data_IF_572862859144
#
_entry.id   IF_572862859144
#
_cell.length_a   1.000
_cell.length_b   1.000
_cell.length_c   1.000
_cell.angle_alpha   90.00
_cell.angle_beta   90.00
_cell.angle_gamma   90.00
#
_symmetry.space_group_name_H-M   'P 1'
#
loop_
_entity.id
_entity.type
_entity.pdbx_description
1 polymer ?
#
# COMPACT_ATOMS: atom_id res chain seq x y z
N UNK A 1 -39.57 78.53 -24.22
CA UNK A 1 -40.79 77.99 -22.92
C UNK A 1 -42.02 77.60 -23.48
N UNK A 2 -42.34 76.91 -23.13
CA UNK A 2 -44.16 76.38 -23.37
C UNK A 2 -44.94 77.77 -22.23
N UNK A 3 -45.95 78.12 -23.08
CA UNK A 3 -46.83 78.95 -22.24
C UNK A 3 -47.79 78.75 -21.16
N UNK A 4 -48.31 79.14 -20.31
CA UNK A 4 -49.22 78.56 -19.30
C UNK A 4 -50.23 79.74 -19.26
N UNK A 5 -51.11 79.82 -19.54
CA UNK A 5 -52.22 80.84 -19.68
C UNK A 5 -52.77 81.04 -18.31
N UNK A 6 -52.71 79.93 -17.55
CA UNK A 6 -53.89 79.80 -16.12
C UNK A 6 -52.67 80.61 -15.04
N UNK A 7 -53.44 82.03 -14.51
CA UNK A 7 -52.29 82.67 -13.85
C UNK A 7 -52.78 83.21 -12.47
N UNK A 8 -51.99 82.80 -11.50
CA UNK A 8 -52.17 82.71 -10.00
C UNK A 8 -52.39 84.49 -9.66
N UNK A 9 -53.01 84.62 -9.40
CA UNK A 9 -53.98 85.77 -8.81
C UNK A 9 -53.24 86.60 -7.62
N UNK A 10 -53.56 88.18 -7.02
CA UNK A 10 -52.63 88.44 -5.72
C UNK A 10 -51.66 87.77 -4.95
N UNK A 11 -50.81 87.30 -5.85
CA UNK A 11 -49.52 86.63 -5.23
C UNK A 11 -48.19 87.88 -4.58
N UNK A 12 -49.09 88.96 -4.41
CA UNK A 12 -47.64 90.15 -3.88
C UNK A 12 -47.99 89.93 -2.71
N UNK A 13 -46.36 90.54 -2.27
CA UNK A 13 -46.72 90.81 -0.44
C UNK A 13 -47.35 91.41 0.06
N UNK A 14 -48.04 92.77 -1.32
CA UNK A 14 -48.87 93.62 -0.41
C UNK A 14 -50.17 93.54 -0.80
N UNK A 15 -50.63 92.82 -1.34
CA UNK A 15 -51.87 92.10 -2.27
C UNK A 15 -53.20 92.31 -0.75
N UNK A 16 -53.86 92.97 -1.61
CA UNK A 16 -55.27 93.36 -0.52
C UNK A 16 -56.26 91.36 -0.40
N UNK A 17 -55.44 90.99 0.97
CA UNK A 17 -55.97 89.35 1.09
C UNK A 17 -55.44 89.12 2.76
N UNK A 18 -56.71 88.94 3.22
CA UNK A 18 -56.60 88.49 4.58
C UNK A 18 -55.26 87.57 4.73
N UNK A 19 -54.89 87.76 6.27
CA UNK A 19 -53.56 86.88 6.72
C UNK A 19 -54.15 85.20 6.30
N UNK A 20 -53.49 84.44 6.53
CA UNK A 20 -53.70 82.95 7.13
C UNK A 20 -54.85 82.88 7.81
N UNK A 21 -54.06 83.15 8.59
CA UNK A 21 -54.97 82.90 10.14
C UNK A 21 -56.35 83.70 10.45
N UNK A 22 -56.02 85.13 9.94
CA UNK A 22 -57.37 85.43 9.49
C UNK A 22 -58.67 84.93 8.78
N UNK A 23 -58.13 84.22 7.84
CA UNK A 23 -59.18 83.87 7.02
C UNK A 23 -59.36 82.02 7.54
N UNK A 24 -58.81 81.32 8.14
CA UNK A 24 -59.01 80.45 8.69
C UNK A 24 -59.70 80.78 9.59
N UNK A 25 -59.94 81.75 10.62
CA UNK A 25 -61.15 81.98 11.25
C UNK A 25 -62.25 82.29 11.25
N UNK A 26 -62.55 82.64 9.31
CA UNK A 26 -63.53 82.91 9.28
C UNK A 26 -64.48 82.07 9.06
N UNK A 27 -66.25 82.16 10.26
CA UNK A 27 -67.19 80.98 10.37
C UNK A 27 -67.63 80.49 8.41
N UNK A 28 -67.39 81.61 7.62
CA UNK A 28 -67.90 81.18 6.08
C UNK A 28 -66.98 80.50 5.57
N UNK A 29 -65.73 80.09 5.54
CA UNK A 29 -64.99 79.70 5.11
C UNK A 29 -65.41 78.22 5.13
N UNK A 30 -66.03 77.47 6.49
CA UNK A 30 -66.88 75.84 6.41
C UNK A 30 -68.13 76.31 5.84
N UNK A 31 -68.84 77.70 6.06
CA UNK A 31 -70.37 77.37 5.84
C UNK A 31 -70.62 77.93 4.28
N UNK A 32 -69.76 78.59 3.44
CA UNK A 32 -69.87 79.59 2.56
C UNK A 32 -70.64 80.90 3.45
N UNK A 33 -70.71 81.70 2.22
CA UNK A 33 -71.20 83.06 1.97
C UNK A 33 -72.74 83.09 2.41
N UNK A 34 -73.53 83.79 2.98
CA UNK A 34 -74.76 84.33 3.21
C UNK A 34 -75.60 84.46 1.85
N UNK A 35 -77.06 84.27 1.58
CA UNK A 35 -77.51 84.43 0.61
C UNK A 35 -78.23 85.70 0.39
N UNK A 36 -77.59 86.46 -0.59
CA UNK A 36 -78.11 88.14 -0.12
C UNK A 36 -77.26 89.18 0.28
N UNK A 37 -76.18 88.81 0.57
CA UNK A 37 -74.97 89.74 1.57
C UNK A 37 -74.32 89.86 0.70
N UNK A 38 -73.89 91.25 1.18
CA UNK A 38 -72.36 91.98 0.43
C UNK A 38 -71.20 91.28 1.19
N UNK A 39 -70.22 90.73 0.51
CA UNK A 39 -69.23 89.52 0.45
C UNK A 39 -67.69 90.88 0.05
N UNK A 40 -67.05 90.89 1.50
CA UNK A 40 -65.68 92.02 1.58
C UNK A 40 -64.89 91.44 -0.02
N UNK A 41 -64.34 92.14 -0.74
CA UNK A 41 -63.41 92.04 -1.96
C UNK A 41 -62.31 91.44 -1.28
N UNK A 42 -62.06 91.53 0.70
CA UNK A 42 -60.18 91.42 0.74
C UNK A 42 -60.05 89.58 1.21
N UNK A 43 -61.80 89.05 1.25
CA UNK A 43 -61.76 87.68 2.02
C UNK A 43 -61.74 87.09 0.37
N UNK A 44 -62.72 87.34 -0.28
CA UNK A 44 -62.72 86.75 -1.74
C UNK A 44 -61.49 86.89 -2.64
N UNK A 45 -60.60 87.52 -2.37
CA UNK A 45 -59.06 87.70 -3.10
C UNK A 45 -58.32 86.56 -2.62
N UNK A 46 -58.17 86.26 -1.38
CA UNK A 46 -57.75 84.94 -0.79
C UNK A 46 -58.44 83.87 -1.42
N UNK A 47 -59.90 83.38 -1.53
CA UNK A 47 -60.42 82.64 -2.37
C UNK A 47 -59.71 82.56 -3.69
N UNK A 48 -59.76 83.84 -4.53
CA UNK A 48 -59.19 83.37 -5.49
C UNK A 48 -57.84 83.64 -5.88
N UNK A 49 -57.21 84.21 -4.90
CA UNK A 49 -55.48 83.80 -4.80
C UNK A 49 -55.32 82.40 -4.66
N UNK A 50 -56.11 81.30 -3.53
CA UNK A 50 -55.39 80.09 -3.26
C UNK A 50 -56.29 79.06 -3.88
N UNK A 51 -56.95 79.72 -4.83
CA UNK A 51 -57.52 78.61 -6.36
C UNK A 51 -56.95 78.87 -7.22
N UNK A 52 -56.41 80.18 -8.13
CA UNK A 52 -55.79 80.82 -9.20
C UNK A 52 -54.19 80.18 -8.72
N UNK A 53 -53.65 80.35 -7.37
CA UNK A 53 -52.12 79.97 -7.56
C UNK A 53 -52.19 78.32 -7.70
N UNK A 54 -52.95 77.30 -7.11
CA UNK A 54 -52.70 76.19 -7.35
C UNK A 54 -53.36 75.72 -8.71
N UNK A 55 -53.86 76.72 -9.62
CA UNK A 55 -54.27 76.03 -10.88
C UNK A 55 -53.30 76.68 -11.99
N UNK A 56 -52.19 77.88 -11.57
CA UNK A 56 -51.10 77.92 -11.92
C UNK A 56 -50.22 76.69 -12.04
N UNK A 57 -49.94 76.48 -10.53
CA UNK A 57 -49.17 75.64 -10.32
C UNK A 57 -49.07 74.58 -11.37
N UNK A 58 -50.18 73.74 -11.18
CA UNK A 58 -50.93 72.55 -12.26
C UNK A 58 -50.43 72.81 -13.66
N UNK A 59 -51.04 73.68 -14.02
CA UNK A 59 -50.82 74.47 -15.22
C UNK A 59 -48.95 74.23 -15.88
N UNK A 60 -48.66 75.40 -14.94
CA UNK A 60 -46.94 75.00 -15.34
C UNK A 60 -46.73 73.68 -14.83
N UNK A 61 -46.60 72.89 -14.22
CA UNK A 61 -46.56 71.63 -14.15
C UNK A 61 -46.48 70.65 -15.30
N UNK A 62 -47.77 70.58 -15.94
CA UNK A 62 -47.89 69.95 -17.26
C UNK A 62 -47.25 70.44 -18.73
N UNK A 63 -47.40 72.23 -18.31
CA UNK A 63 -46.12 72.87 -19.57
C UNK A 63 -45.06 71.93 -19.41
N UNK A 64 -44.47 72.14 -17.96
CA UNK A 64 -42.99 72.06 -18.12
C UNK A 64 -42.91 70.52 -18.33
N UNK A 65 -43.71 69.71 -17.73
CA UNK A 65 -43.86 67.74 -18.22
C UNK A 65 -43.49 67.62 -20.07
N UNK A 66 -44.24 68.44 -20.69
CA UNK A 66 -44.72 67.84 -21.52
C UNK A 66 -43.87 68.91 -22.87
N UNK A 67 -43.73 69.92 -21.84
CA UNK A 67 -43.33 70.91 -23.30
C UNK A 67 -43.81 71.33 -24.24
N UNK A 68 -45.49 71.33 -24.13
CA UNK A 68 -46.72 71.62 -24.81
C UNK A 68 -47.44 73.11 -23.56
N UNK A 69 -48.25 74.26 -24.47
CA UNK A 69 -48.64 75.39 -24.21
C UNK A 69 -49.89 75.00 -23.87
N UNK A 70 -50.40 75.41 -22.66
CA UNK A 70 -51.44 75.23 -21.47
C UNK A 70 -52.29 76.45 -21.23
N UNK A 71 -53.10 76.48 -22.39
CA UNK A 71 -54.35 77.57 -22.92
C UNK A 71 -55.51 78.04 -22.02
N UNK A 72 -55.97 78.97 -21.63
CA UNK A 72 -57.20 79.16 -20.69
C UNK A 72 -58.33 79.79 -22.03
N UNK A 73 -58.62 78.47 -22.96
CA UNK A 73 -59.77 78.59 -23.99
C UNK A 73 -60.57 77.46 -23.58
N UNK A 74 -61.15 77.19 -22.44
CA UNK A 74 -62.42 76.35 -21.96
C UNK A 74 -62.10 74.59 -22.49
N UNK A 75 -61.50 74.83 -23.24
CA UNK A 75 -61.22 73.33 -23.11
C UNK A 75 -61.12 71.88 -22.75
N UNK A 76 -61.43 71.74 -21.38
CA UNK A 76 -61.06 70.90 -20.52
C UNK A 76 -60.78 69.58 -21.25
N UNK A 77 -61.25 68.90 -22.03
CA UNK A 77 -60.82 67.61 -22.10
C UNK A 77 -59.12 67.67 -23.07
N UNK A 78 -58.60 68.23 -23.55
CA UNK A 78 -57.14 69.05 -23.82
C UNK A 78 -56.32 68.98 -22.58
N UNK A 79 -56.60 69.80 -21.95
CA UNK A 79 -56.42 69.93 -20.94
C UNK A 79 -56.10 68.74 -19.75
N UNK A 80 -57.18 67.85 -19.53
CA UNK A 80 -57.01 66.32 -19.02
C UNK A 80 -55.83 65.56 -19.62
N UNK A 81 -55.98 65.71 -21.15
CA UNK A 81 -54.93 64.64 -21.80
C UNK A 81 -54.03 65.29 -21.58
N UNK A 82 -53.56 66.39 -21.39
CA UNK A 82 -52.32 66.78 -21.42
C UNK A 82 -52.12 66.72 -19.46
N UNK A 83 -52.70 66.83 -18.74
CA UNK A 83 -52.36 66.30 -17.29
C UNK A 83 -52.00 65.20 -16.97
N UNK A 84 -52.54 63.99 -17.93
CA UNK A 84 -52.48 62.89 -18.27
C UNK A 84 -51.01 62.51 -18.42
N UNK A 85 -51.02 62.68 -19.48
CA UNK A 85 -49.47 62.94 -20.23
C UNK A 85 -48.46 63.26 -19.65
N UNK A 86 -48.49 64.26 -18.58
CA UNK A 86 -47.63 64.91 -17.75
C UNK A 86 -47.32 63.89 -16.41
N UNK A 87 -48.39 63.49 -15.83
CA UNK A 87 -48.28 62.41 -15.26
C UNK A 87 -47.03 61.19 -15.48
N UNK A 88 -47.59 60.17 -16.65
CA UNK A 88 -46.79 59.19 -17.15
C UNK A 88 -45.51 59.58 -17.77
N UNK A 89 -45.00 60.80 -18.34
CA UNK A 89 -43.32 61.61 -18.58
C UNK A 89 -42.93 61.64 -17.15
N UNK A 90 -43.70 62.25 -16.27
CA UNK A 90 -42.93 62.11 -15.00
C UNK A 90 -43.10 60.80 -14.46
N UNK A 91 -43.61 59.89 -14.77
CA UNK A 91 -43.67 58.78 -13.74
C UNK A 91 -42.36 57.95 -15.03
N UNK A 92 -42.23 57.89 -15.72
CA UNK A 92 -41.22 57.49 -17.09
C UNK A 92 -40.03 57.54 -16.28
N UNK A 93 -39.54 58.90 -16.37
CA UNK A 93 -38.50 59.98 -16.63
C UNK A 93 -37.98 60.05 -14.72
N UNK A 94 -38.80 59.61 -13.89
CA UNK A 94 -38.42 59.80 -12.23
C UNK A 94 -37.93 58.76 -11.93
N UNK A 95 -38.11 57.43 -12.48
CA UNK A 95 -38.07 56.08 -11.58
C UNK A 95 -36.80 55.61 -12.77
N UNK A 96 -35.61 55.32 -12.23
CA UNK A 96 -34.23 54.72 -13.09
C UNK A 96 -34.48 53.65 -13.21
N UNK A 97 -33.78 53.20 -14.23
CA UNK A 97 -33.48 51.67 -14.16
C UNK A 97 -32.76 51.41 -12.48
N UNK A 98 -33.00 50.01 -12.07
CA UNK A 98 -32.16 49.56 -10.35
C UNK A 98 -30.84 49.42 -10.47
N UNK A 99 -29.63 49.68 -9.71
CA UNK A 99 -28.42 49.24 -10.14
C UNK A 99 -27.97 49.04 -8.85
N UNK A 100 -26.86 48.59 -8.49
CA UNK A 100 -26.15 48.46 -7.32
C UNK A 100 -26.35 49.46 -6.57
N UNK A 101 -26.81 50.42 -6.71
CA UNK A 101 -26.52 51.75 -5.28
C UNK A 101 -28.05 52.55 -5.54
N UNK A 102 -28.82 52.19 -6.84
CA UNK A 102 -29.68 53.11 -7.03
C UNK A 102 -31.24 52.27 -7.43
N UNK A 103 -32.22 52.34 -6.23
CA UNK A 103 -33.36 51.51 -6.18
C UNK A 103 -34.02 52.32 -7.94
N UNK A 104 -34.62 51.10 -8.11
CA UNK A 104 -35.28 51.31 -9.82
C UNK A 104 -35.85 50.21 -10.21
N UNK A 105 -36.76 50.63 -11.27
CA UNK A 105 -37.58 48.94 -12.08
C UNK A 105 -36.33 48.24 -12.73
N UNK A 106 -36.97 46.97 -12.57
CA UNK A 106 -35.96 46.06 -13.38
C UNK A 106 -36.77 45.08 -14.23
N UNK A 107 -36.42 44.73 -15.18
CA UNK A 107 -37.28 43.44 -16.44
C UNK A 107 -36.83 42.19 -15.22
N UNK A 108 -37.64 40.88 -15.82
CA UNK A 108 -37.37 39.93 -15.72
C UNK A 108 -36.95 38.99 -16.59
N UNK A 109 -36.05 37.83 -16.39
CA UNK A 109 -35.70 36.91 -17.70
C UNK A 109 -35.40 35.85 -17.25
N UNK A 110 -36.01 34.44 -17.96
CA UNK A 110 -36.09 33.52 -17.88
C UNK A 110 -34.63 32.52 -18.79
N UNK A 111 -33.33 33.28 -19.63
CA UNK A 111 -32.64 33.11 -20.09
C UNK A 111 -30.87 33.61 -19.17
N UNK A 112 -30.41 32.52 -19.46
CA UNK A 112 -29.02 33.39 -18.45
C UNK A 112 -28.10 34.18 -19.47
N UNK A 113 -27.50 35.10 -19.30
CA UNK A 113 -26.72 35.93 -19.98
C UNK A 113 -26.11 37.32 -18.99
N UNK A 114 -25.62 37.84 -19.74
CA UNK A 114 -24.36 39.44 -19.48
C UNK A 114 -24.87 40.30 -19.23
N UNK A 115 -26.17 40.26 -18.76
CA UNK A 115 -27.15 41.92 -18.99
C UNK A 115 -27.00 42.23 -17.16
N UNK A 116 -26.68 43.63 -17.16
CA UNK A 116 -27.00 44.72 -15.76
C UNK A 116 -28.39 44.90 -15.18
N UNK A 117 -29.24 44.62 -17.07
CA UNK A 117 -30.49 45.83 -16.73
C UNK A 117 -31.56 44.58 -16.33
N UNK A 118 -31.45 43.39 -16.43
CA UNK A 118 -32.55 42.01 -16.33
C UNK A 118 -32.25 41.22 -15.10
N UNK A 119 -32.90 40.89 -14.28
CA UNK A 119 -32.99 40.33 -12.84
C UNK A 119 -33.79 38.50 -13.64
N UNK A 120 -33.01 37.84 -12.95
CA UNK A 120 -33.65 36.20 -13.03
C UNK A 120 -34.79 35.81 -12.69
N UNK A 121 -35.52 35.14 -13.22
CA UNK A 121 -36.36 35.05 -12.39
C UNK A 121 -36.27 33.53 -11.24
N UNK A 122 -37.22 33.44 -10.32
CA UNK A 122 -37.17 32.62 -9.54
C UNK A 122 -37.09 31.01 -9.73
N UNK A 123 -37.90 31.02 -11.01
CA UNK A 123 -37.81 29.60 -11.78
C UNK A 123 -36.64 29.21 -12.26
N UNK A 124 -35.39 30.31 -12.94
CA UNK A 124 -34.76 29.88 -13.89
C UNK A 124 -33.77 29.58 -12.48
N UNK A 125 -33.66 30.00 -11.11
CA UNK A 125 -32.31 30.22 -10.57
C UNK A 125 -32.72 28.19 -10.06
N UNK A 126 -33.89 27.82 -9.58
CA UNK A 126 -34.84 26.79 -9.10
C UNK A 126 -33.84 26.02 -10.22
N UNK A 127 -34.21 25.85 -11.73
CA UNK A 127 -33.71 25.21 -12.51
C UNK A 127 -32.22 24.92 -12.87
N UNK A 128 -31.74 26.07 -12.58
CA UNK A 128 -30.25 25.93 -12.42
C UNK A 128 -29.64 25.25 -11.18
N UNK A 129 -30.25 25.76 -9.78
CA UNK A 129 -29.99 24.59 -8.76
C UNK A 129 -30.08 23.37 -8.81
N UNK A 130 -31.15 22.65 -8.78
CA UNK A 130 -31.19 21.16 -9.45
C UNK A 130 -30.45 20.92 -10.59
N UNK A 131 -30.48 21.41 -11.87
CA UNK A 131 -28.96 21.23 -12.34
C UNK A 131 -27.97 21.20 -12.22
N UNK A 132 -27.26 21.81 -11.18
CA UNK A 132 -26.32 21.54 -10.52
C UNK A 132 -26.14 20.64 -9.43
N UNK A 133 -27.09 20.67 -8.83
CA UNK A 133 -27.35 19.32 -7.35
C UNK A 133 -27.37 17.83 -8.35
N UNK A 134 -28.09 17.71 -9.15
CA UNK A 134 -28.30 16.39 -9.93
C UNK A 134 -26.47 16.30 -10.89
N UNK A 135 -26.21 17.09 -11.37
CA UNK A 135 -24.03 17.10 -11.70
C UNK A 135 -23.72 16.52 -11.16
N UNK A 136 -23.74 17.08 -9.48
CA UNK A 136 -22.97 16.98 -8.40
C UNK A 136 -23.69 15.64 -7.71
N UNK A 137 -24.83 15.27 -7.54
CA UNK A 137 -24.97 13.80 -7.72
C UNK A 137 -24.45 12.29 -8.16
N UNK A 138 -24.33 12.82 -9.46
CA UNK A 138 -24.21 12.14 -10.10
C UNK A 138 -22.82 11.30 -10.29
N UNK A 139 -21.77 12.61 -9.65
CA UNK A 139 -20.09 12.09 -10.01
C UNK A 139 -20.02 11.32 -8.51
N UNK A 140 -20.26 11.98 -7.81
CA UNK A 140 -19.67 12.17 -6.04
C UNK A 140 -21.14 11.77 -5.31
N UNK A 141 -21.84 10.93 -5.49
CA UNK A 141 -23.17 10.42 -4.79
C UNK A 141 -22.59 10.45 -3.17
N UNK A 142 -23.30 10.85 -2.47
CA UNK A 142 -23.40 10.90 -1.40
C UNK A 142 -23.24 9.56 -0.21
N UNK A 143 -24.05 8.53 -1.30
CA UNK A 143 -23.79 7.46 -0.88
C UNK A 143 -22.47 6.64 -0.49
N UNK A 144 -21.75 7.06 -1.57
CA UNK A 144 -20.09 6.61 -2.49
C UNK A 144 -19.36 6.39 -0.91
N UNK A 145 -18.82 5.61 -1.36
CA UNK A 145 -17.75 4.58 -0.44
C UNK A 145 -16.39 4.66 -0.52
N UNK A 146 -15.57 4.72 0.32
CA UNK A 146 -14.09 3.78 0.16
C UNK A 146 -13.81 2.95 0.71
N UNK A 147 -13.88 1.61 0.26
CA UNK A 147 -13.89 0.33 1.34
C UNK A 147 -14.60 0.58 2.74
N UNK A 148 -15.91 0.67 2.06
CA UNK A 148 -16.96 0.46 2.92
C UNK A 148 -17.12 2.53 4.32
N UNK A 149 -16.22 2.80 3.95
CA UNK A 149 -16.25 3.96 4.84
C UNK A 149 -16.66 5.25 3.45
N UNK A 150 -17.58 6.48 4.72
CA UNK A 150 -18.36 7.06 3.35
C UNK A 150 -17.59 8.23 3.24
N UNK A 151 -17.56 8.94 2.47
CA UNK A 151 -16.87 10.19 2.08
C UNK A 151 -17.36 11.41 2.41
N UNK A 152 -17.52 11.49 4.16
CA UNK A 152 -17.56 12.51 4.96
C UNK A 152 -16.24 13.37 5.38
N UNK A 153 -15.12 13.18 5.34
CA UNK A 153 -13.71 13.88 5.58
C UNK A 153 -12.61 12.77 5.20
N UNK A 154 -11.40 13.00 5.88
CA UNK A 154 -10.01 12.09 5.36
C UNK A 154 -10.47 11.14 5.36
N UNK A 155 -10.11 9.98 4.86
CA UNK A 155 -9.79 8.40 4.90
C UNK A 155 -9.06 7.73 5.55
N UNK A 156 -8.13 7.47 6.28
CA UNK A 156 -7.04 6.74 7.21
C UNK A 156 -7.59 4.99 6.40
N UNK A 157 -6.91 5.07 5.47
CA UNK A 157 -6.76 3.33 5.40
C UNK A 157 -5.60 2.58 5.93
N UNK A 158 -6.15 1.50 6.36
CA UNK A 158 -5.64 0.19 7.04
C UNK A 158 -5.09 -0.92 6.30
N UNK A 159 -3.67 -1.17 5.88
CA UNK A 159 -3.67 -2.69 5.64
C UNK A 159 -4.99 -3.73 5.45
N UNK A 160 -5.43 -4.14 5.97
CA UNK A 160 -6.55 -4.80 6.86
C UNK A 160 -7.57 -4.20 5.78
N UNK A 161 -7.66 -2.81 5.20
CA UNK A 161 -8.89 -2.52 4.64
C UNK A 161 -8.79 -2.77 2.97
N UNK A 162 -7.71 -2.76 2.40
CA UNK A 162 -7.34 -3.31 1.01
C UNK A 162 -6.94 -5.01 1.22
N UNK A 163 -7.04 -5.47 2.49
CA UNK A 163 -7.09 -6.69 2.38
C UNK A 163 -5.51 -7.44 2.43
N UNK A 164 -4.86 -6.20 2.76
CA UNK A 164 -3.20 -6.16 2.62
C UNK A 164 -2.79 -6.68 4.43
N UNK A 165 -1.49 -7.42 4.80
CA UNK A 165 -1.23 -7.50 5.70
C UNK A 165 -0.16 -6.15 6.03
N UNK A 166 -0.05 -5.61 7.02
CA UNK A 166 1.16 -4.71 7.52
C UNK A 166 2.23 -5.13 7.26
N UNK A 167 3.44 -4.76 7.95
CA UNK A 167 4.34 -4.79 7.99
C UNK A 167 4.74 -4.96 9.51
N UNK A 168 3.88 -4.96 9.94
CA UNK A 168 4.71 -4.86 11.30
C UNK A 168 3.54 -6.17 11.57
N UNK A 169 1.97 -6.57 11.06
CA UNK A 169 1.69 -7.70 11.21
C UNK A 169 2.55 -9.15 10.79
N UNK A 170 3.00 -8.67 9.67
CA UNK A 170 3.88 -9.87 9.27
C UNK A 170 5.35 -9.73 9.71
N UNK A 171 5.96 -9.28 10.31
CA UNK A 171 7.34 -9.20 11.50
C UNK A 171 7.09 -9.89 12.59
N UNK A 172 5.52 -9.65 13.30
CA UNK A 172 4.84 -10.05 14.30
C UNK A 172 4.97 -11.24 14.24
N UNK A 173 4.30 -11.86 13.25
CA UNK A 173 4.02 -13.59 13.04
C UNK A 173 5.08 -14.37 13.13
N UNK A 174 6.28 -13.90 12.34
CA UNK A 174 7.62 -14.24 12.27
C UNK A 174 8.37 -14.35 13.85
N UNK A 175 7.85 -13.22 14.80
CA UNK A 175 8.26 -14.11 16.26
C UNK A 175 8.20 -14.98 16.61
N UNK A 176 9.19 -15.08 17.75
CA UNK A 176 9.54 -16.23 18.47
C UNK A 176 8.51 -17.07 18.95
N UNK A 177 8.50 -18.39 18.67
CA UNK A 177 7.56 -19.43 19.32
C UNK A 177 6.24 -19.31 18.86
N UNK A 178 5.49 -18.15 18.17
CA UNK A 178 4.30 -18.29 18.05
C UNK A 178 3.44 -19.60 18.08
N UNK A 179 4.20 -20.33 16.91
CA UNK A 179 3.43 -21.62 16.94
C UNK A 179 3.51 -22.63 18.11
N UNK A 180 2.95 -22.66 18.92
CA UNK A 180 3.16 -23.31 20.35
C UNK A 180 1.81 -24.02 21.08
N UNK A 181 0.93 -24.03 20.68
CA UNK A 181 -0.53 -24.53 21.14
C UNK A 181 -1.44 -24.98 19.64
N UNK A 182 -2.68 -25.90 20.34
CA UNK A 182 -3.90 -26.51 19.80
C UNK A 182 -4.03 -25.74 18.46
N UNK A 183 -4.15 -25.97 16.75
CA UNK A 183 -4.57 -25.04 15.61
C UNK A 183 -3.83 -23.96 15.40
N UNK A 184 -2.76 -23.28 15.30
CA UNK A 184 -2.22 -22.64 15.16
C UNK A 184 -1.75 -22.69 13.66
N UNK A 185 -2.34 -22.75 12.52
CA UNK A 185 -1.49 -22.76 11.39
C UNK A 185 -2.17 -22.12 10.21
N UNK A 186 -1.29 -20.55 10.41
CA UNK A 186 -1.85 -19.36 9.16
C UNK A 186 -1.40 -19.99 8.11
N UNK A 187 -2.21 -19.45 7.06
CA UNK A 187 -1.36 -18.92 5.90
C UNK A 187 -0.99 -18.01 6.08
N UNK A 188 0.42 -18.06 5.52
CA UNK A 188 1.34 -17.00 5.38
C UNK A 188 2.82 -17.11 6.01
N UNK A 189 3.46 -16.86 6.79
CA UNK A 189 4.87 -16.62 7.67
C UNK A 189 4.37 -16.23 8.89
N UNK A 190 5.39 -17.30 9.72
CA UNK A 190 4.87 -17.48 10.96
C UNK A 190 6.60 -18.12 11.64
N UNK A 191 6.78 -17.50 12.83
CA UNK A 191 8.01 -18.48 13.73
C UNK A 191 7.20 -19.53 14.28
N UNK A 192 8.19 -20.82 14.83
CA UNK A 192 7.71 -21.41 15.18
C UNK A 192 8.92 -21.98 16.88
N UNK A 193 8.44 -22.97 17.52
CA UNK A 193 9.20 -23.53 18.39
C UNK A 193 9.01 -25.22 18.45
N UNK A 194 10.55 -25.59 19.44
CA UNK A 194 10.51 -27.00 19.78
C UNK A 194 9.03 -28.00 19.90
N UNK A 195 7.50 -27.48 20.19
CA UNK A 195 6.55 -28.19 20.26
C UNK A 195 5.30 -27.73 19.87
N UNK A 196 6.01 -27.22 18.64
CA UNK A 196 4.91 -26.74 17.57
C UNK A 196 4.14 -27.98 16.90
N UNK A 197 2.95 -27.93 17.34
CA UNK A 197 1.63 -29.30 16.76
C UNK A 197 2.32 -29.87 15.67
N UNK A 198 2.31 -29.00 14.35
CA UNK A 198 2.53 -29.56 13.04
C UNK A 198 4.50 -30.25 13.00
N UNK A 199 4.99 -29.65 13.70
CA UNK A 199 6.27 -30.79 13.67
C UNK A 199 6.38 -32.27 14.19
N UNK A 200 5.89 -32.22 14.72
CA UNK A 200 5.43 -33.78 15.54
C UNK A 200 4.70 -34.71 14.08
N UNK A 201 3.39 -33.61 14.19
CA UNK A 201 2.39 -34.36 12.93
C UNK A 201 2.96 -34.34 11.56
N UNK A 202 4.16 -34.06 11.49
CA UNK A 202 4.50 -34.13 9.67
C UNK A 202 6.08 -34.67 9.82
N UNK A 203 6.43 -34.89 10.65
CA UNK A 203 7.82 -35.64 11.01
C UNK A 203 8.65 -34.81 10.65
N UNK A 204 8.72 -33.76 11.46
CA UNK A 204 9.85 -32.48 10.99
C UNK A 204 10.66 -32.98 12.45
N UNK A 205 12.20 -33.00 12.44
CA UNK A 205 12.53 -32.82 13.53
C UNK A 205 12.47 -32.12 14.85
N UNK A 206 12.05 -33.16 15.65
CA UNK A 206 11.64 -32.13 17.27
C UNK A 206 13.04 -31.79 17.72
N UNK A 207 12.69 -30.47 18.65
CA UNK A 207 13.70 -29.43 19.31
C UNK A 207 14.44 -28.40 18.73
N UNK A 208 13.91 -28.11 17.21
CA UNK A 208 14.33 -27.01 16.90
C UNK A 208 13.39 -25.53 16.95
N UNK A 209 13.56 -24.37 16.97
CA UNK A 209 13.25 -23.71 16.11
C UNK A 209 13.34 -23.24 14.81
N UNK A 210 12.33 -22.64 14.24
CA UNK A 210 12.30 -21.99 12.67
C UNK A 210 11.32 -20.80 12.34
N UNK A 211 11.21 -20.81 11.36
CA UNK A 211 10.26 -19.98 10.70
C UNK A 211 9.27 -20.78 9.58
N UNK A 212 8.29 -21.35 9.47
CA UNK A 212 7.43 -21.12 7.85
C UNK A 212 6.72 -20.74 7.27
N UNK A 213 6.48 -20.51 6.37
CA UNK A 213 5.47 -20.15 5.09
C UNK A 213 4.81 -21.10 4.42
N UNK A 214 3.60 -20.69 4.96
CA UNK A 214 2.27 -21.60 4.28
C UNK A 214 1.54 -21.15 3.33
N UNK A 215 0.99 -21.53 1.97
CA UNK A 215 0.49 -21.29 1.13
C UNK A 215 -0.51 -21.96 1.01
N UNK A 216 -1.72 -21.65 0.70
CA UNK A 216 -2.97 -22.20 0.22
C UNK A 216 -3.61 -21.41 -0.69
N UNK A 217 -4.87 -22.47 -1.23
CA UNK A 217 -5.84 -21.51 -1.92
C UNK A 217 -7.21 -20.74 -1.28
N UNK A 218 -6.90 -20.66 -0.39
CA UNK A 218 -7.65 -19.96 0.62
C UNK A 218 -7.34 -19.06 1.56
N UNK A 219 -7.91 -18.04 1.49
CA UNK A 219 -7.50 -17.56 2.82
C UNK A 219 -7.87 -17.31 4.37
N UNK A 220 -7.49 -17.72 5.33
CA UNK A 220 -7.92 -17.40 6.86
C UNK A 220 -7.24 -18.44 7.82
N UNK A 221 -7.21 -18.58 8.78
CA UNK A 221 -7.40 -19.17 10.27
C UNK A 221 -7.28 -20.89 9.57
N UNK A 222 -5.98 -21.60 9.77
CA UNK A 222 -5.77 -22.87 9.41
C UNK A 222 -6.88 -23.86 8.62
N UNK A 223 -6.40 -23.59 6.87
CA UNK A 223 -7.42 -24.42 5.98
C UNK A 223 -6.97 -25.84 6.26
N UNK A 224 -6.60 -26.12 7.13
CA UNK A 224 -5.89 -28.01 7.28
C UNK A 224 -7.56 -28.70 7.12
N UNK A 225 -7.57 -29.68 6.48
CA UNK A 225 -8.77 -30.56 6.69
C UNK A 225 -10.41 -30.17 5.82
N UNK A 226 -10.16 -29.37 5.35
CA UNK A 226 -10.88 -28.32 4.63
C UNK A 226 -11.14 -29.20 3.00
N UNK A 227 -12.65 -29.73 2.96
CA UNK A 227 -12.57 -30.36 1.69
C UNK A 227 -12.40 -29.13 0.27
N UNK A 228 -11.21 -29.82 -0.64
CA UNK A 228 -11.23 -28.73 -1.80
C UNK A 228 -10.26 -27.81 -1.35
N UNK A 229 -9.86 -27.95 -0.66
CA UNK A 229 -8.45 -26.85 -0.15
C UNK A 229 -7.25 -27.65 -0.15
N UNK A 230 -6.69 -26.83 -1.13
CA UNK A 230 -4.76 -27.39 -1.07
C UNK A 230 -4.11 -26.50 -0.45
N UNK A 231 -3.04 -26.79 0.30
CA UNK A 231 -2.47 -26.17 1.04
C UNK A 231 -0.76 -26.82 1.06
N UNK A 232 -0.04 -26.26 0.93
CA UNK A 232 1.62 -26.57 0.62
C UNK A 232 2.13 -25.54 2.15
N UNK A 233 3.46 -26.03 2.37
CA UNK A 233 4.51 -25.72 3.54
C UNK A 233 5.81 -25.81 3.45
N UNK A 234 6.43 -24.69 3.46
CA UNK A 234 8.38 -24.53 3.40
C UNK A 234 8.62 -24.03 4.49
N UNK A 235 9.35 -24.76 5.27
CA UNK A 235 10.31 -24.74 6.67
C UNK A 235 11.64 -24.24 6.61
N UNK A 236 11.95 -23.43 7.29
CA UNK A 236 13.69 -23.53 7.45
C UNK A 236 13.66 -23.18 8.85
N UNK A 237 14.38 -24.67 9.02
CA UNK A 237 14.85 -24.54 10.59
C UNK A 237 16.23 -23.77 11.11
N UNK A 238 16.27 -23.37 12.15
CA UNK A 238 17.40 -22.47 12.19
C UNK A 238 18.72 -23.28 12.81
N UNK A 239 19.41 -22.72 11.57
CA UNK A 239 20.86 -23.62 11.46
C UNK A 239 21.04 -24.94 10.81
N UNK A 240 19.73 -25.86 10.94
CA UNK A 240 18.91 -27.12 10.30
C UNK A 240 18.86 -27.04 9.29
N UNK A 241 17.75 -27.80 8.57
CA UNK A 241 17.77 -28.01 6.94
C UNK A 241 16.22 -27.38 6.77
N UNK A 242 16.09 -27.53 5.52
CA UNK A 242 14.95 -26.70 4.80
C UNK A 242 14.04 -28.06 4.46
N UNK A 243 12.70 -27.76 5.18
CA UNK A 243 11.82 -29.31 4.49
C UNK A 243 10.67 -28.44 3.80
N UNK A 244 9.82 -29.51 3.22
CA UNK A 244 8.22 -28.68 2.47
C UNK A 244 7.25 -29.94 2.81
N UNK A 245 6.47 -29.58 2.96
CA UNK A 245 5.23 -30.66 3.18
C UNK A 245 4.35 -30.01 1.91
N UNK A 246 3.92 -31.35 1.12
CA UNK A 246 3.43 -31.50 -0.04
C UNK A 246 2.07 -31.81 0.39
N UNK A 247 0.79 -30.87 -0.06
CA UNK A 247 -0.89 -31.96 -0.04
C UNK A 247 -1.29 -31.99 1.20
N UNK A 248 -1.00 -30.97 2.12
CA UNK A 248 -1.12 -30.96 3.69
C UNK A 248 -2.73 -31.50 3.84
N UNK A 249 -4.04 -31.15 2.99
CA UNK A 249 -5.15 -31.23 3.09
C UNK A 249 -5.88 -32.73 2.14
N UNK A 250 -4.53 -33.65 1.80
CA UNK A 250 -5.02 -34.67 1.10
C UNK A 250 -5.24 -35.80 1.79
N UNK A 251 -5.26 -37.11 1.92
CA UNK A 251 -5.39 -38.27 2.41
C UNK A 251 -3.64 -38.68 2.95
N UNK A 252 -3.28 -39.14 4.26
CA UNK A 252 -2.41 -39.36 4.97
C UNK A 252 -1.46 -40.15 3.81
N UNK A 253 -1.40 -40.86 2.59
CA UNK A 253 -1.05 -41.13 1.72
C UNK A 253 0.01 -40.19 0.40
N UNK A 254 -0.90 -39.19 0.09
CA UNK A 254 -0.55 -38.09 -0.36
C UNK A 254 0.62 -37.06 0.02
N UNK A 255 0.03 -36.84 1.65
CA UNK A 255 0.75 -36.17 2.61
C UNK A 255 2.27 -36.80 2.22
N UNK A 256 3.36 -35.62 2.37
CA UNK A 256 4.69 -36.17 2.38
C UNK A 256 4.98 -35.00 2.83
N UNK A 257 6.36 -34.99 3.77
CA UNK A 257 7.31 -33.88 4.43
C UNK A 257 8.88 -34.28 3.48
N UNK A 258 9.68 -33.74 2.90
CA UNK A 258 10.81 -33.42 1.76
C UNK A 258 11.36 -32.89 2.50
N UNK A 259 13.16 -33.05 2.72
CA UNK A 259 13.96 -32.12 2.81
C UNK A 259 14.61 -32.21 1.63
N UNK A 260 15.23 -30.62 1.43
CA UNK A 260 16.05 -29.98 0.70
C UNK A 260 17.36 -29.85 0.90
N UNK A 261 18.20 -30.60 -0.59
CA UNK A 261 19.73 -30.94 -0.28
C UNK A 261 20.24 -29.35 -0.79
N UNK A 262 21.05 -28.91 0.08
CA UNK A 262 21.67 -27.55 -0.04
C UNK A 262 23.25 -28.49 0.34
N UNK A 263 24.17 -27.08 -0.10
CA UNK A 263 25.45 -27.12 0.09
C UNK A 263 26.25 -27.02 1.31
N UNK A 264 25.12 -27.19 2.72
CA UNK A 264 25.65 -27.60 3.79
C UNK A 264 25.17 -29.24 4.45
N UNK A 265 24.01 -29.69 3.42
CA UNK A 265 24.01 -30.63 4.16
C UNK A 265 23.69 -31.69 3.29
N UNK A 266 24.57 -31.36 1.68
CA UNK A 266 24.75 -32.71 0.62
C UNK A 266 25.79 -32.17 0.04
N UNK A 267 27.01 -33.05 -0.06
CA UNK A 267 28.10 -32.48 -0.96
C UNK A 267 28.06 -33.39 -2.42
N UNK A 268 28.81 -32.96 -3.33
CA UNK A 268 29.32 -34.23 -4.63
C UNK A 268 30.78 -35.03 -3.75
N UNK A 269 30.55 -36.19 -4.77
CA UNK A 269 31.47 -36.75 -4.05
C UNK A 269 32.82 -36.41 -5.28
N UNK A 270 34.17 -37.34 -5.17
CA UNK A 270 34.47 -37.31 -6.39
C UNK A 270 34.03 -37.34 -7.97
N UNK A 271 32.86 -37.95 -8.16
CA UNK A 271 32.47 -37.95 -9.28
C UNK A 271 31.20 -37.35 -9.47
N UNK A 272 30.96 -36.41 -8.49
CA UNK A 272 29.93 -35.15 -8.78
C UNK A 272 28.46 -36.24 -8.70
N UNK A 273 28.38 -36.84 -7.58
CA UNK A 273 27.16 -37.44 -7.16
C UNK A 273 26.50 -36.75 -5.83
N UNK A 274 25.85 -35.89 -5.46
CA UNK A 274 25.13 -35.59 -4.18
C UNK A 274 25.04 -36.83 -3.10
N UNK A 275 26.44 -36.54 -2.35
CA UNK A 275 25.85 -37.34 -0.90
C UNK A 275 25.64 -36.46 0.23
N UNK A 276 25.19 -37.35 0.98
CA UNK A 276 24.91 -36.91 2.53
C UNK A 276 26.19 -35.96 3.20
N UNK A 277 26.02 -34.77 3.43
CA UNK A 277 27.24 -34.08 3.92
C UNK A 277 27.08 -34.10 6.08
N UNK A 278 28.19 -34.77 6.27
CA UNK A 278 28.63 -34.79 7.63
C UNK A 278 29.41 -35.71 8.28
N UNK A 279 30.40 -35.53 9.01
CA UNK A 279 32.07 -34.53 8.80
C UNK A 279 32.93 -35.13 7.95
N UNK A 280 33.19 -34.67 6.69
CA UNK A 280 34.05 -35.25 5.58
C UNK A 280 35.28 -34.36 5.48
N UNK A 281 36.23 -35.45 5.03
CA UNK A 281 37.86 -34.99 5.31
C UNK A 281 38.14 -35.08 3.82
N UNK A 282 38.85 -34.41 2.99
CA UNK A 282 39.17 -34.49 1.69
C UNK A 282 40.85 -34.87 1.71
N UNK A 283 41.54 -35.57 1.47
CA UNK A 283 42.59 -36.01 1.26
C UNK A 283 43.09 -35.59 0.32
N UNK A 284 44.55 -35.01 -0.03
CA UNK A 284 45.21 -35.30 -1.36
C UNK A 284 46.37 -35.70 -1.13
N UNK A 285 47.12 -36.07 -2.42
CA UNK A 285 48.48 -36.77 -2.73
C UNK A 285 49.96 -36.53 -1.81
N UNK A 286 49.70 -35.37 -1.54
CA UNK A 286 50.82 -35.04 -0.66
C UNK A 286 50.72 -34.94 0.91
N UNK A 287 49.43 -35.14 0.98
CA UNK A 287 48.92 -35.51 3.02
C UNK A 287 48.31 -33.77 3.17
N UNK A 288 48.38 -32.86 1.98
CA UNK A 288 47.49 -31.86 2.14
C UNK A 288 46.12 -32.22 2.71
N UNK A 289 45.45 -31.63 3.43
CA UNK A 289 43.44 -31.85 3.50
C UNK A 289 42.61 -31.04 3.62
N UNK A 290 41.71 -31.09 3.31
CA UNK A 290 40.32 -30.08 3.91
C UNK A 290 39.11 -30.62 4.96
N UNK A 291 38.76 -29.57 5.77
CA UNK A 291 37.65 -30.22 6.76
C UNK A 291 36.64 -28.96 6.24
N UNK A 292 35.71 -29.81 6.46
CA UNK A 292 34.03 -29.04 6.36
C UNK A 292 33.96 -28.32 7.77
N UNK A 293 32.84 -27.70 8.11
CA UNK A 293 32.65 -27.19 9.01
C UNK A 293 32.46 -28.39 10.23
N UNK A 294 31.61 -29.27 10.02
CA UNK A 294 31.07 -30.72 11.02
C UNK A 294 32.77 -31.43 11.47
N UNK A 295 33.53 -31.10 10.41
CA UNK A 295 35.28 -32.10 10.62
C UNK A 295 36.26 -31.29 11.24
N UNK A 296 36.00 -29.58 11.10
CA UNK A 296 36.39 -28.64 12.10
C UNK A 296 37.22 -29.57 13.48
N UNK A 297 38.81 -29.46 13.55
CA UNK A 297 39.60 -30.32 14.61
C UNK A 297 40.28 -31.33 14.14
N UNK A 298 39.55 -32.21 13.16
CA UNK A 298 40.04 -33.44 12.60
C UNK A 298 41.71 -33.00 12.06
N UNK A 299 42.46 -33.83 11.87
CA UNK A 299 43.76 -33.55 11.64
C UNK A 299 44.51 -35.15 10.57
N UNK A 300 44.93 -34.57 9.07
CA UNK A 300 45.77 -35.48 8.43
C UNK A 300 46.94 -35.62 8.68
N UNK A 301 47.60 -36.58 8.69
CA UNK A 301 49.45 -36.71 8.77
C UNK A 301 49.49 -38.11 7.67
N UNK A 302 50.30 -37.42 6.62
CA UNK A 302 50.98 -38.50 6.04
C UNK A 302 52.43 -38.98 6.68
N UNK A 303 51.96 -40.44 6.86
CA UNK A 303 53.17 -41.05 7.32
C UNK A 303 54.44 -42.14 6.93
N UNK A 304 54.08 -41.92 5.21
CA UNK A 304 55.10 -42.51 4.44
C UNK A 304 54.15 -42.35 3.04
N UNK A 305 54.50 -43.14 2.08
CA UNK A 305 54.02 -43.45 0.28
C UNK A 305 53.06 -43.72 0.86
N UNK A 306 51.80 -43.50 0.58
CA UNK A 306 50.26 -44.19 0.30
C UNK A 306 49.55 -44.27 2.30
N UNK A 307 50.50 -43.77 2.68
CA UNK A 307 49.74 -43.73 4.36
C UNK A 307 49.37 -42.14 4.43
N UNK A 308 48.52 -42.14 5.18
CA UNK A 308 47.56 -41.48 5.73
C UNK A 308 47.12 -41.54 6.97
N UNK A 309 47.12 -41.04 7.97
CA UNK A 309 46.65 -41.04 8.97
C UNK A 309 45.92 -39.85 9.83
N UNK A 310 44.25 -40.21 10.20
CA UNK A 310 43.57 -39.30 10.45
C UNK A 310 43.54 -39.24 12.08
N UNK A 311 43.72 -38.26 12.90
CA UNK A 311 43.32 -38.07 14.14
C UNK A 311 42.09 -37.34 14.50
N UNK A 312 41.86 -36.89 16.01
CA UNK A 312 40.75 -35.71 16.78
C UNK A 312 39.75 -36.34 15.92
N UNK A 313 39.39 -37.90 15.88
CA UNK A 313 38.01 -38.57 15.22
C UNK A 313 37.54 -39.79 15.89
N UNK A 314 36.41 -40.28 16.10
CA UNK A 314 35.86 -41.37 16.72
C UNK A 314 35.97 -42.08 15.56
N UNK A 315 36.18 -42.75 14.28
CA UNK A 315 36.44 -43.62 13.63
C UNK A 315 35.39 -43.30 12.50
N UNK A 316 34.92 -44.11 11.53
CA UNK A 316 33.93 -43.61 10.38
C UNK A 316 32.47 -43.18 10.99
N UNK A 317 31.69 -42.58 10.21
CA UNK A 317 30.15 -41.93 10.32
C UNK A 317 29.43 -43.10 10.72
N UNK A 318 29.22 -43.04 12.62
CA UNK A 318 28.23 -44.07 12.60
C UNK A 318 26.33 -44.58 11.89
N UNK A 319 26.00 -43.08 11.16
CA UNK A 319 24.92 -43.10 10.57
C UNK A 319 25.11 -43.46 9.45
N UNK A 320 25.73 -44.96 8.66
CA UNK A 320 25.49 -45.51 7.61
C UNK A 320 25.08 -45.01 5.82
N UNK A 321 25.02 -43.42 6.06
CA UNK A 321 24.64 -42.58 5.22
C UNK A 321 25.58 -42.33 3.86
N UNK A 322 27.08 -43.18 4.20
CA UNK A 322 27.53 -43.37 3.13
C UNK A 322 27.63 -44.98 2.22
N UNK A 323 26.45 -45.84 3.13
CA UNK A 323 26.33 -47.21 2.61
C UNK A 323 27.07 -47.92 4.13
N UNK A 324 27.11 -49.75 4.21
CA UNK A 324 27.23 -50.76 5.13
C UNK A 324 28.99 -50.27 5.16
N UNK A 325 29.68 -50.75 4.26
CA UNK A 325 31.41 -50.19 4.21
C UNK A 325 31.58 -48.55 3.99
N UNK A 326 30.62 -47.46 3.85
CA UNK A 326 30.73 -46.35 3.45
C UNK A 326 31.39 -45.28 4.00
N UNK A 327 32.70 -45.88 4.45
CA UNK A 327 33.57 -44.52 5.04
C UNK A 327 34.18 -43.64 4.30
N UNK A 328 34.74 -44.32 3.04
CA UNK A 328 35.74 -43.62 1.79
C UNK A 328 34.97 -43.31 0.45
N UNK A 329 34.99 -42.60 -0.07
CA UNK A 329 34.81 -42.21 -1.49
C UNK A 329 36.45 -42.44 -2.04
N UNK A 330 36.84 -43.44 -3.23
CA UNK A 330 38.07 -44.05 -4.16
C UNK A 330 38.05 -43.07 -5.46
N UNK A 331 39.11 -42.24 -5.77
CA UNK A 331 38.64 -41.71 -7.55
C UNK A 331 38.60 -43.09 -8.15
N UNK A 332 37.71 -42.46 -8.97
CA UNK A 332 37.66 -43.19 -10.42
C UNK A 332 37.61 -42.76 -11.49
N UNK A 333 37.95 -43.75 -12.48
CA UNK A 333 38.22 -43.51 -13.98
C UNK A 333 36.90 -42.71 -14.85
N UNK A 334 36.94 -42.87 -15.78
CA UNK A 334 35.44 -42.26 -17.10
C UNK A 334 35.11 -43.98 -17.43
N UNK A 335 35.47 -45.08 -16.82
CA UNK A 335 34.42 -45.95 -17.04
C UNK A 335 33.95 -46.86 -15.84
N UNK A 336 34.61 -45.90 -14.08
CA UNK A 336 33.55 -45.87 -13.01
C UNK A 336 34.77 -47.48 -12.24
N UNK A 337 36.04 -47.30 -13.00
CA UNK A 337 36.87 -48.24 -12.41
C UNK A 337 37.35 -47.54 -11.82
N UNK A 338 38.06 -47.81 -10.08
CA UNK A 338 38.62 -47.58 -8.86
C UNK A 338 40.16 -47.43 -9.39
N UNK A 339 40.65 -46.35 -9.29
CA UNK A 339 42.01 -45.87 -9.82
C UNK A 339 43.37 -46.65 -8.81
N UNK A 340 42.84 -46.74 -7.12
CA UNK A 340 43.90 -47.46 -6.40
C UNK A 340 42.79 -48.65 -5.13
N UNK A 341 43.87 -49.01 -4.88
CA UNK A 341 42.60 -49.92 -3.65
C UNK A 341 43.21 -48.81 -1.95
N UNK A 342 41.93 -49.19 -1.16
CA UNK A 342 41.97 -48.70 -0.32
C UNK A 342 42.05 -49.57 0.94
N UNK A 343 43.02 -49.15 1.54
CA UNK A 343 43.17 -50.75 3.23
C UNK A 343 43.35 -49.88 4.27
N UNK A 344 42.31 -50.08 5.12
CA UNK A 344 42.16 -48.94 6.13
C UNK A 344 41.40 -49.95 7.50
N UNK A 345 42.34 -48.97 8.40
CA UNK A 345 42.17 -49.52 9.99
C UNK A 345 41.94 -48.15 10.82
N UNK A 346 40.62 -48.53 12.19
CA UNK A 346 39.96 -48.18 12.52
C UNK A 346 40.94 -48.23 14.15
N UNK A 347 41.55 -47.85 14.71
CA UNK A 347 42.55 -47.74 15.69
C UNK A 347 41.84 -47.57 16.87
N UNK A 348 41.88 -48.03 18.41
CA UNK A 348 41.62 -48.28 19.70
C UNK A 348 41.09 -46.88 19.75
N UNK A 349 41.74 -45.85 19.66
CA UNK A 349 41.52 -44.32 20.11
C UNK A 349 40.45 -43.80 19.28
N UNK A 350 40.25 -44.16 18.06
CA UNK A 350 39.38 -43.64 17.47
C UNK A 350 40.00 -42.90 15.98
N UNK A 351 41.29 -43.21 15.82
CA UNK A 351 42.17 -42.89 14.37
C UNK A 351 41.78 -43.64 13.36
N UNK A 352 41.70 -43.29 12.37
CA UNK A 352 42.01 -44.63 11.38
C UNK A 352 43.22 -43.71 10.55
N UNK A 353 43.96 -44.97 10.00
CA UNK A 353 45.01 -45.35 9.04
C UNK A 353 44.63 -46.21 7.77
N UNK A 354 45.27 -45.27 6.99
CA UNK A 354 44.65 -45.69 5.80
C UNK A 354 45.87 -45.66 4.24
N UNK A 355 46.00 -46.97 4.31
CA UNK A 355 47.19 -47.71 2.80
C UNK A 355 46.64 -47.79 1.43
N UNK A 356 47.02 -46.75 0.87
CA UNK A 356 46.89 -46.61 -1.22
C UNK A 356 48.03 -47.53 -1.69
N UNK A 357 47.03 -48.18 -2.53
CA UNK A 357 47.62 -49.68 -3.45
C UNK A 357 47.27 -49.05 -4.74
N UNK A 358 48.44 -49.02 -5.95
CA UNK A 358 47.67 -48.78 -7.13
C UNK A 358 46.82 -50.39 -7.64
N UNK A 359 45.73 -49.61 -8.67
CA UNK A 359 45.03 -50.89 -9.09
C UNK A 359 45.38 -50.55 -10.59
N UNK A 360 45.63 -51.64 -11.39
CA UNK A 360 45.97 -51.94 -12.60
C UNK A 360 44.86 -52.35 -13.32
N UNK A 361 43.83 -53.04 -13.02
CA UNK A 361 43.07 -53.80 -13.47
C UNK A 361 43.32 -54.85 -14.26
N UNK A 362 44.44 -55.52 -13.97
CA UNK A 362 44.87 -56.43 -15.32
C UNK A 362 44.32 -57.47 -16.02
N UNK A 363 43.06 -58.03 -15.18
CA UNK A 363 41.93 -58.26 -16.10
C UNK A 363 40.76 -58.34 -17.24
N UNK A 364 41.19 -56.54 -17.39
CA UNK A 364 40.87 -55.97 -18.88
C UNK A 364 41.87 -56.18 -19.60
N UNK A 365 41.48 -55.47 -21.10
CA UNK A 365 42.42 -55.31 -22.21
C UNK A 365 43.48 -54.66 -21.91
N UNK A 366 44.42 -54.67 -22.53
CA UNK A 366 45.72 -53.60 -22.14
C UNK A 366 45.85 -52.19 -22.17
N UNK A 367 44.65 -51.82 -23.10
CA UNK A 367 44.51 -50.48 -23.23
C UNK A 367 43.05 -49.76 -22.51
N UNK A 368 42.67 -50.47 -21.41
CA UNK A 368 41.60 -50.57 -20.48
C UNK A 368 41.82 -50.55 -19.25
N UNK A 369 43.66 -50.92 -18.90
CA UNK A 369 43.81 -51.12 -17.81
C UNK A 369 44.77 -49.59 -17.14
N UNK A 370 44.68 -49.27 -15.95
CA UNK A 370 45.23 -48.04 -15.76
C UNK A 370 47.04 -48.19 -15.61
N UNK A 371 47.40 -47.76 -16.03
CA UNK A 371 48.84 -47.42 -16.24
C UNK A 371 49.73 -46.11 -15.97
N UNK A 372 49.75 -46.16 -14.46
CA UNK A 372 50.25 -44.82 -13.77
C UNK A 372 51.56 -45.24 -14.11
N UNK A 373 52.72 -43.71 -14.26
CA UNK A 373 53.61 -43.23 -14.38
C UNK A 373 54.02 -43.66 -13.16
N UNK A 374 55.17 -43.97 -12.39
CA UNK A 374 55.75 -43.70 -10.85
C UNK A 374 56.93 -43.22 -11.26
N UNK A 375 57.96 -43.57 -12.33
CA UNK A 375 59.26 -42.63 -12.17
C UNK A 375 59.51 -42.71 -13.72
N UNK A 376 60.75 -42.02 -14.34
CA UNK A 376 61.32 -42.52 -15.12
C UNK A 376 62.81 -42.35 -14.79
N UNK A 377 63.31 -43.56 -15.54
CA UNK A 377 64.87 -44.24 -14.89
C UNK A 377 65.76 -43.32 -15.96
N UNK A 378 67.16 -43.21 -15.45
CA UNK A 378 68.32 -42.24 -16.03
C UNK A 378 68.02 -42.62 -17.50
N UNK A 379 67.46 -43.59 -18.04
CA UNK A 379 67.99 -43.95 -19.69
C UNK A 379 66.34 -43.29 -20.52
N UNK A 380 65.27 -42.74 -19.47
CA UNK A 380 64.53 -42.41 -20.26
C UNK A 380 63.31 -43.31 -20.38
N UNK A 381 63.58 -44.70 -19.45
CA UNK A 381 62.25 -45.34 -19.39
C UNK A 381 61.04 -45.31 -18.30
N UNK A 382 60.08 -45.66 -19.07
CA UNK A 382 58.98 -45.32 -18.20
C UNK A 382 58.93 -46.45 -17.14
N UNK A 383 58.91 -46.47 -15.95
CA UNK A 383 58.48 -47.12 -14.95
C UNK A 383 57.47 -47.09 -14.37
N UNK A 384 56.35 -48.41 -14.38
CA UNK A 384 54.91 -47.93 -14.11
C UNK A 384 55.04 -48.58 -12.78
N UNK A 385 53.81 -48.48 -11.77
CA UNK A 385 53.52 -48.77 -10.80
C UNK A 385 52.66 -50.43 -10.97
N UNK A 386 53.00 -51.36 -10.40
CA UNK A 386 52.53 -52.49 -10.38
C UNK A 386 51.41 -53.02 -9.71
N UNK A 387 50.55 -53.60 -10.42
CA UNK A 387 48.78 -54.01 -9.56
C UNK A 387 49.14 -54.11 -7.98
N UNK A 388 48.73 -53.32 -6.96
CA UNK A 388 48.83 -53.70 -5.69
C UNK A 388 50.13 -52.82 -5.01
N UNK A 389 50.87 -52.39 -5.65
CA UNK A 389 51.69 -51.69 -5.13
C UNK A 389 51.93 -50.40 -4.44
N UNK A 390 52.75 -50.06 -3.21
CA UNK A 390 52.09 -49.13 -2.47
C UNK A 390 52.37 -47.69 -3.48
N UNK A 391 51.12 -46.94 -2.97
CA UNK A 391 51.29 -45.66 -4.16
C UNK A 391 50.20 -44.09 -3.42
N UNK A 392 51.16 -43.05 -3.68
CA UNK A 392 50.08 -42.05 -3.47
C UNK A 392 48.95 -41.68 -3.80
N UNK A 393 47.82 -41.13 -3.48
CA UNK A 393 46.39 -41.01 -4.20
C UNK A 393 46.50 -40.31 -5.46
N UNK A 394 46.29 -40.83 -6.89
CA UNK A 394 46.79 -40.28 -8.22
C UNK A 394 46.36 -38.52 -8.11
N UNK A 395 47.62 -37.98 -8.66
CA UNK A 395 47.71 -36.35 -8.65
C UNK A 395 46.56 -36.14 -9.59
N UNK A 396 46.00 -34.92 -8.95
CA UNK A 396 44.83 -34.12 -9.17
C UNK A 396 43.22 -34.81 -8.57
N UNK A 397 43.65 -36.00 -8.07
CA UNK A 397 42.30 -36.71 -7.01
C UNK A 397 42.67 -36.44 -5.69
N UNK A 398 41.36 -36.96 -4.69
CA UNK A 398 41.20 -36.72 -3.66
C UNK A 398 40.73 -38.02 -2.76
N UNK A 399 40.61 -38.43 -1.57
CA UNK A 399 40.03 -39.23 -0.97
C UNK A 399 38.50 -38.99 0.10
N UNK A 400 37.74 -38.79 -0.31
CA UNK A 400 36.44 -38.18 0.60
C UNK A 400 36.47 -39.29 1.76
N UNK A 401 36.50 -39.00 3.03
CA UNK A 401 36.16 -39.47 4.15
C UNK A 401 35.57 -39.16 4.94
N UNK A 402 34.48 -40.02 5.42
CA UNK A 402 32.87 -39.63 6.26
C UNK A 402 33.92 -40.02 7.66
N UNK A 403 33.95 -39.25 8.67
CA UNK A 403 34.32 -39.51 9.99
C UNK A 403 33.61 -39.27 11.13
N UNK A 404 33.41 -39.75 12.20
CA UNK A 404 33.02 -39.45 13.46
C UNK A 404 33.12 -38.38 13.84
N UNK A 405 33.07 -37.39 14.59
CA UNK A 405 33.81 -36.48 15.61
C UNK A 405 32.94 -36.66 16.68
N UNK A 406 34.06 -36.22 17.77
CA UNK A 406 33.54 -36.72 19.15
C UNK A 406 32.61 -34.81 19.49
N UNK A 407 31.96 -35.35 20.93
CA UNK A 407 30.85 -34.59 21.62
C UNK A 407 31.39 -33.12 21.59
N UNK A 408 32.98 -33.31 22.52
CA UNK A 408 33.41 -31.63 22.25
C UNK A 408 34.42 -31.42 21.23
N UNK A 409 34.25 -31.77 19.92
CA UNK A 409 34.51 -30.85 18.88
C UNK A 409 34.39 -29.60 18.73
N UNK A 410 35.05 -28.65 18.32
CA UNK A 410 34.76 -27.24 18.26
C UNK A 410 33.01 -27.06 17.69
N UNK A 411 32.68 -27.73 16.82
CA UNK A 411 31.44 -27.61 15.89
C UNK A 411 30.09 -27.76 16.73
N UNK A 412 30.49 -28.72 17.27
CA UNK A 412 29.55 -29.61 18.68
C UNK A 412 29.48 -28.85 19.73
N UNK A 413 30.48 -28.27 20.14
CA UNK A 413 30.76 -26.85 21.47
C UNK A 413 30.01 -26.09 21.18
N UNK A 414 30.27 -25.26 19.98
CA UNK A 414 29.68 -24.08 19.47
C UNK A 414 27.72 -24.07 19.10
N UNK A 415 27.76 -25.36 18.89
CA UNK A 415 25.83 -25.48 18.70
C UNK A 415 25.52 -25.56 19.82
N UNK A 416 26.11 -26.60 20.97
CA UNK A 416 25.49 -26.45 22.12
C UNK A 416 25.30 -24.86 22.59
N UNK A 417 26.50 -23.83 22.97
CA UNK A 417 26.32 -22.58 23.25
C UNK A 417 25.58 -21.86 22.75
N UNK A 418 25.32 -22.11 21.28
CA UNK A 418 23.90 -21.16 20.48
C UNK A 418 22.80 -21.13 21.04
N UNK A 419 22.62 -22.78 20.64
CA UNK A 419 21.47 -23.32 21.38
C UNK A 419 21.36 -23.11 23.09
N UNK A 420 22.07 -22.93 23.91
CA UNK A 420 22.19 -22.56 25.44
C UNK A 420 21.19 -20.89 25.36
N UNK A 421 21.90 -19.84 24.79
CA UNK A 421 21.98 -18.67 24.22
C UNK A 421 20.51 -18.15 23.59
N UNK A 422 20.18 -19.20 22.90
CA UNK A 422 18.39 -19.34 22.61
C UNK A 422 17.52 -19.24 23.23
N UNK A 423 17.62 -20.89 24.24
CA UNK A 423 16.97 -20.63 25.39
C UNK A 423 17.28 -19.26 26.23
N UNK A 424 18.00 -19.10 27.03
CA UNK A 424 18.39 -17.71 28.20
C UNK A 424 17.52 -16.92 27.51
N UNK A 425 17.97 -16.46 25.99
CA UNK A 425 16.75 -15.30 25.37
C UNK A 425 15.54 -15.74 26.08
N UNK A 426 14.80 -16.35 25.84
CA UNK A 426 13.39 -16.91 26.28
C UNK A 426 12.71 -16.66 27.72
N UNK A 427 14.06 -16.29 28.66
CA UNK A 427 13.59 -16.78 29.72
C UNK A 427 13.44 -14.66 30.31
N UNK A 428 13.75 -14.11 29.36
CA UNK A 428 13.53 -12.46 29.44
C UNK A 428 12.34 -12.00 28.89
N UNK A 429 11.79 -12.33 27.46
CA UNK A 429 10.91 -12.14 27.05
C UNK A 429 9.56 -12.48 27.58
N UNK A 430 9.52 -12.95 28.55
CA UNK A 430 8.41 -13.67 29.34
C UNK A 430 7.98 -12.73 30.69
N UNK A 431 8.35 -11.46 31.11
CA UNK A 431 8.90 -10.28 31.89
C UNK A 431 7.95 -8.80 31.34
N UNK A 432 7.84 -8.45 30.07
CA UNK A 432 7.22 -7.77 29.85
C UNK A 432 5.81 -7.27 29.52
#
# INVERSE_FOLDING_TARGET
>A
MSKNDFKAFAIDSNANVPSQQDYETDLNLSRGFPDRQYIDNYILNKIFRQTSTITSVIADFIATQIGEDVLDDGNVTKLTAQLNKALEQKAITGIPNASLTQKGIVQLTDVMGDSDTLAVTQQLIKEIVNSLLGNINTRVPDSRKINGKALTGDINLTAGDVGAVSTNNAMLSMGFARLNGLENLYDGCAGYGPNAPFVTKYGLPLGGYGVQLRFSNVNGLSSEGVYGVWSHRLVFEHEGNTYRTDSINSDSNRQATRKFWDDKNAKPDTNGYLKKASPIIEIYPDGTFLTNDESEGAEVIKQGTGIYRISNILGYNADGGWGVHGGISVPRDNNNLELIFVDDHVQPDGSIIIETFHRQHAHLPERFQNWRLKSIDDNGNKIFYQDGEPCDIPDSCCLDIRVQMPEDSLWNLNRKKLQKEMESSSAFGHKL
#
